data_IF_458839812001
#
_entry.id   IF_458839812001
#
_cell.length_a   1.000
_cell.length_b   1.000
_cell.length_c   1.000
_cell.angle_alpha   90.00
_cell.angle_beta   90.00
_cell.angle_gamma   90.00
#
_symmetry.space_group_name_H-M   'P 1'
#
loop_
_entity.id
_entity.type
_entity.pdbx_description
1 polymer ?
#
# COMPACT_ATOMS: atom_id res chain seq x y z
N UNK A 1 -1.42 -13.72 -6.76
CA UNK A 1 -2.15 -14.90 -5.49
C UNK A 1 -3.47 -14.63 -5.05
N UNK A 2 -4.31 -15.78 -5.24
CA UNK A 2 -5.90 -15.39 -5.06
C UNK A 2 -6.42 -16.25 -3.50
N UNK A 3 -5.69 -15.02 -2.71
CA UNK A 3 -6.09 -15.53 -1.12
C UNK A 3 -6.85 -13.87 -0.79
N UNK A 4 -7.37 -14.09 0.45
CA UNK A 4 -8.07 -12.81 1.20
C UNK A 4 -6.70 -11.72 1.70
N UNK A 5 -7.12 -10.64 2.09
CA UNK A 5 -5.89 -9.74 2.38
C UNK A 5 -5.27 -10.26 4.12
N UNK A 6 -6.40 -10.76 5.09
CA UNK A 6 -5.94 -11.23 6.20
C UNK A 6 -4.42 -12.15 6.45
N UNK A 7 -4.74 -13.15 4.80
CA UNK A 7 -4.11 -14.80 4.55
C UNK A 7 -2.83 -13.95 3.97
N UNK A 8 -2.79 -13.05 2.99
CA UNK A 8 -2.03 -12.45 2.34
C UNK A 8 -0.92 -11.67 3.51
N UNK A 9 -1.34 -10.87 4.44
CA UNK A 9 -0.77 -9.96 5.28
C UNK A 9 0.46 -11.25 6.03
N UNK A 10 -0.56 -12.60 6.89
CA UNK A 10 0.13 -13.73 7.30
C UNK A 10 1.85 -13.84 6.59
N UNK A 11 1.33 -14.23 5.31
CA UNK A 11 2.15 -14.77 4.10
C UNK A 11 3.46 -14.14 4.30
N UNK A 12 2.74 -12.63 4.13
CA UNK A 12 4.28 -11.46 4.42
C UNK A 12 4.77 -11.94 5.24
N UNK A 13 4.35 -11.95 6.33
CA UNK A 13 5.11 -11.90 7.67
C UNK A 13 5.75 -12.92 8.03
N UNK A 14 5.04 -14.24 7.62
CA UNK A 14 5.85 -15.83 7.32
C UNK A 14 6.75 -15.65 6.52
N UNK A 15 6.77 -15.11 5.26
CA UNK A 15 7.83 -15.12 4.04
C UNK A 15 9.41 -14.36 4.27
N UNK A 16 8.84 -13.29 5.21
CA UNK A 16 9.72 -12.86 5.89
C UNK A 16 10.55 -13.33 7.25
N UNK A 17 9.64 -13.86 8.45
CA UNK A 17 10.46 -14.46 9.28
C UNK A 17 11.18 -15.83 8.80
N UNK A 18 10.74 -16.30 7.73
CA UNK A 18 11.69 -17.49 7.61
C UNK A 18 12.68 -17.19 5.94
N UNK A 19 12.77 -16.35 6.01
CA UNK A 19 13.65 -15.69 5.06
C UNK A 19 13.83 -16.12 3.42
N UNK A 20 12.28 -16.44 3.06
CA UNK A 20 11.50 -16.84 2.02
C UNK A 20 11.79 -16.07 0.53
N UNK A 21 13.13 -15.56 0.32
CA UNK A 21 12.82 -14.61 -0.68
C UNK A 21 11.91 -13.95 -1.97
N UNK A 22 11.72 -15.28 -2.79
CA UNK A 22 10.81 -15.53 -3.32
C UNK A 22 9.03 -15.46 -3.35
N UNK A 23 8.74 -16.05 -1.87
CA UNK A 23 7.28 -15.51 -1.78
C UNK A 23 7.13 -14.52 -1.23
N UNK A 24 8.05 -13.54 -0.45
CA UNK A 24 7.85 -12.33 -0.04
C UNK A 24 8.00 -11.21 -1.45
N UNK A 25 8.82 -11.75 -2.31
CA UNK A 25 8.73 -10.77 -3.32
C UNK A 25 7.45 -10.88 -4.24
N UNK A 26 6.62 -12.53 -4.38
CA UNK A 26 5.43 -12.31 -5.26
C UNK A 26 4.47 -12.05 -4.23
N UNK A 27 4.41 -11.73 -2.74
CA UNK A 27 3.51 -11.27 -1.64
C UNK A 27 3.26 -9.69 -1.89
N UNK A 28 4.56 -9.52 -1.87
CA UNK A 28 4.31 -7.75 -2.14
C UNK A 28 4.45 -7.20 -3.03
N UNK A 29 4.41 -7.76 -4.32
CA UNK A 29 3.97 -7.54 -5.63
C UNK A 29 2.73 -7.41 -5.62
N UNK A 30 1.78 -8.44 -4.68
CA UNK A 30 0.55 -8.37 -5.15
C UNK A 30 -0.32 -7.39 -4.62
N UNK A 31 0.84 -6.72 -3.34
CA UNK A 31 0.11 -5.81 -2.21
C UNK A 31 0.42 -4.31 -3.51
N UNK A 32 2.10 -4.56 -4.06
CA UNK A 32 2.11 -3.10 -4.76
C UNK A 32 0.50 -2.92 -6.02
N UNK A 33 0.74 -4.31 -6.28
CA UNK A 33 -0.47 -3.54 -7.58
C UNK A 33 -1.68 -3.28 -6.75
N UNK A 34 -2.14 -3.60 -5.37
CA UNK A 34 -3.43 -3.18 -5.05
C UNK A 34 -3.27 -1.65 -4.91
N UNK A 35 -2.35 -1.21 -4.77
CA UNK A 35 -1.97 0.46 -4.09
C UNK A 35 -1.78 0.70 -5.98
N UNK A 36 -1.12 0.60 -7.05
CA UNK A 36 -0.68 0.93 -8.08
C UNK A 36 -1.81 1.54 -8.86
N UNK A 37 -2.33 2.89 -8.81
CA UNK A 37 -3.03 3.59 -10.06
C UNK A 37 -4.51 3.63 -9.27
N UNK A 38 -4.52 3.46 -7.72
CA UNK A 38 -5.37 4.45 -6.90
C UNK A 38 -5.57 5.56 -5.91
N UNK A 39 -6.30 6.20 -5.90
CA UNK A 39 -6.42 7.75 -4.96
C UNK A 39 -5.71 7.26 -3.75
N UNK A 40 -4.88 8.14 -3.22
CA UNK A 40 -5.09 7.88 -1.71
C UNK A 40 -5.80 7.86 -0.24
N UNK A 41 -7.43 8.06 -1.02
CA UNK A 41 -8.49 7.77 -0.49
C UNK A 41 -9.22 6.40 -0.57
N UNK A 42 -8.83 5.97 -1.35
CA UNK A 42 -9.04 4.23 -2.31
C UNK A 42 -8.01 3.44 -1.60
N UNK A 43 -7.00 3.65 -1.32
CA UNK A 43 -5.81 3.12 -1.03
C UNK A 43 -6.33 2.73 0.74
N UNK A 44 -6.64 4.00 1.19
CA UNK A 44 -6.87 4.60 2.94
C UNK A 44 -8.18 3.51 3.00
N UNK A 45 -9.23 3.25 2.23
CA UNK A 45 -10.19 2.43 2.36
C UNK A 45 -9.67 1.24 2.19
N UNK A 46 -9.25 0.88 1.36
CA UNK A 46 -8.82 -0.70 1.00
C UNK A 46 -8.49 -1.31 1.99
N UNK A 47 -6.94 -0.44 2.79
CA UNK A 47 -6.43 -1.05 3.56
C UNK A 47 -6.66 -0.61 5.20
N UNK A 48 -8.34 -0.17 5.65
CA UNK A 48 -8.59 0.57 6.64
C UNK A 48 -7.29 1.58 7.52
N UNK A 49 -6.77 2.16 6.49
CA UNK A 49 -6.16 3.45 7.28
C UNK A 49 -7.06 4.62 7.69
N UNK A 50 -6.78 5.06 8.53
CA UNK A 50 -7.44 6.24 9.16
C UNK A 50 -6.30 7.11 8.86
N UNK A 51 -6.96 8.68 7.91
CA UNK A 51 -5.96 9.85 7.58
C UNK A 51 -5.37 10.25 8.88
N UNK A 52 -4.66 10.57 9.42
CA UNK A 52 -3.93 11.23 10.60
C UNK A 52 -3.47 12.69 10.33
N UNK A 53 -3.27 13.10 8.68
CA UNK A 53 -2.72 14.74 8.60
C UNK A 53 -3.69 15.07 9.09
N UNK A 54 -3.95 16.59 9.59
CA UNK A 54 -4.51 17.49 9.31
C UNK A 54 -4.26 18.07 8.02
N UNK A 55 -6.26 19.19 7.90
CA UNK A 55 -6.42 19.34 6.41
C UNK A 55 -5.40 20.33 5.80
N UNK A 56 -3.96 21.14 6.97
CA UNK A 56 -3.10 22.11 6.40
C UNK A 56 -1.66 21.11 5.87
N UNK A 57 -1.58 19.90 6.37
CA UNK A 57 -0.41 19.24 6.17
C UNK A 57 -0.81 18.37 5.06
N UNK A 58 -2.10 17.66 4.77
CA UNK A 58 -2.41 17.15 3.77
C UNK A 58 -2.66 17.97 2.35
N UNK A 59 -2.66 19.19 2.34
CA UNK A 59 -2.97 20.50 1.22
C UNK A 59 -1.07 20.68 1.51
N UNK A 60 -0.53 20.40 2.32
CA UNK A 60 0.91 20.60 1.94
C UNK A 60 1.46 19.69 1.44
N UNK A 61 0.97 18.16 1.62
CA UNK A 61 1.94 17.24 0.78
C UNK A 61 1.04 17.13 -0.55
N UNK A 62 -0.03 17.56 -0.82
CA UNK A 62 -0.57 17.43 -1.83
C UNK A 62 0.45 18.35 -3.18
N UNK A 63 0.46 19.42 -2.39
CA UNK A 63 1.27 20.84 -3.16
C UNK A 63 2.60 20.20 -3.44
N UNK A 64 3.60 20.00 -2.77
CA UNK A 64 5.01 18.85 -2.86
C UNK A 64 4.80 17.79 -3.83
N UNK A 65 3.67 17.66 -4.10
CA UNK A 65 3.24 16.21 -4.98
C UNK A 65 2.87 16.84 -6.04
N UNK A 66 2.06 17.56 -6.90
CA UNK A 66 1.63 17.75 -7.48
C UNK A 66 2.74 17.51 -9.21
N UNK A 67 3.85 17.37 -8.91
CA UNK A 67 4.70 17.04 -10.22
C UNK A 67 4.31 15.67 -10.38
N UNK A 68 3.91 14.67 -9.33
CA UNK A 68 3.32 12.93 -10.06
C UNK A 68 2.27 13.29 -10.43
N UNK A 69 1.34 14.20 -10.76
CA UNK A 69 0.06 14.33 -11.45
C UNK A 69 0.15 14.58 -12.66
N UNK A 70 1.29 15.37 -12.96
CA UNK A 70 1.32 15.91 -14.20
C UNK A 70 2.65 15.54 -15.57
N UNK A 71 1.54 13.69 -15.69
CA UNK A 71 1.92 13.27 -16.54
C UNK A 71 0.72 12.44 -17.90
#
# INVERSE_FOLDING_TARGET
LKVDQGTLFELILAANYLDIKGLLDVTCKTVANMIKGKSPEEIRKTFNIKNDFTPAEEEQVRKENEWCEEK
#
